data_IF_857554708132
#
_entry.id   IF_857554708132
#
_cell.length_a   1.000
_cell.length_b   1.000
_cell.length_c   1.000
_cell.angle_alpha   90.00
_cell.angle_beta   90.00
_cell.angle_gamma   90.00
#
_symmetry.space_group_name_H-M   'P 1'
#
loop_
_entity.id
_entity.type
_entity.pdbx_description
1 polymer ?
#
# COMPACT_ATOMS: atom_id res chain seq x y z
N UNK A 1 10.15 10.70 0.64
CA UNK A 1 9.81 9.40 1.10
C UNK A 1 11.30 8.52 1.30
N UNK A 2 12.13 8.87 0.41
CA UNK A 2 13.59 8.42 0.52
C UNK A 2 14.54 8.42 1.76
N UNK A 3 14.20 9.47 2.31
CA UNK A 3 15.25 9.97 3.16
C UNK A 3 14.35 9.80 5.13
N UNK A 4 13.46 8.71 5.22
CA UNK A 4 12.70 8.82 6.20
C UNK A 4 13.69 7.86 7.47
N UNK A 5 14.61 6.83 6.49
CA UNK A 5 15.36 6.24 7.59
C UNK A 5 16.36 6.97 7.75
N UNK A 6 16.69 7.25 9.33
CA UNK A 6 17.57 8.02 9.73
C UNK A 6 19.07 7.48 9.32
N UNK A 7 19.23 6.26 9.22
CA UNK A 7 20.48 5.61 8.69
C UNK A 7 20.62 5.49 7.54
N UNK A 8 19.93 5.93 6.50
CA UNK A 8 20.64 5.25 5.17
C UNK A 8 21.62 6.63 4.54
N UNK A 9 21.84 5.97 4.10
CA UNK A 9 23.18 7.42 3.08
C UNK A 9 22.65 8.63 2.60
N UNK A 10 21.35 8.73 1.98
CA UNK A 10 20.59 9.67 1.62
C UNK A 10 20.03 10.62 2.99
N UNK A 11 19.44 10.31 3.91
CA UNK A 11 19.22 10.87 4.99
C UNK A 11 20.60 11.36 5.95
N UNK A 12 21.82 11.12 5.81
CA UNK A 12 23.08 11.56 6.78
C UNK A 12 23.26 12.68 5.23
N UNK A 13 23.70 12.03 4.04
CA UNK A 13 23.81 13.28 3.35
C UNK A 13 22.84 14.56 3.14
N UNK A 14 21.41 14.16 2.97
CA UNK A 14 20.63 15.80 3.54
C UNK A 14 20.88 16.45 4.58
N UNK A 15 21.22 15.66 5.77
CA UNK A 15 21.76 16.33 7.25
C UNK A 15 22.85 17.57 6.47
N UNK A 16 24.05 16.90 5.92
CA UNK A 16 24.66 17.76 5.32
C UNK A 16 24.77 19.17 4.65
N UNK A 17 23.43 19.20 4.14
CA UNK A 17 23.10 20.56 3.07
C UNK A 17 23.15 21.56 3.48
N UNK A 18 23.77 22.46 3.85
CA UNK A 18 24.09 23.87 4.16
C UNK A 18 22.77 24.69 3.52
N UNK A 19 21.60 24.97 4.12
CA UNK A 19 20.57 25.58 3.76
C UNK A 19 19.48 26.43 4.68
N UNK A 20 19.79 27.38 4.45
CA UNK A 20 18.86 28.40 4.98
C UNK A 20 17.40 28.25 5.14
N UNK A 21 16.51 27.49 4.46
CA UNK A 21 15.40 26.78 4.77
C UNK A 21 15.07 25.60 3.98
N UNK A 22 14.63 24.29 4.46
CA UNK A 22 14.16 23.60 4.29
C UNK A 22 12.42 22.99 4.06
N UNK A 23 12.48 22.36 3.09
CA UNK A 23 10.78 21.85 3.04
C UNK A 23 10.85 20.38 2.95
N UNK A 24 10.62 19.61 3.58
CA UNK A 24 10.18 17.66 3.29
C UNK A 24 8.83 17.86 2.57
N UNK A 25 8.75 17.55 1.46
CA UNK A 25 6.90 16.72 1.26
C UNK A 25 7.06 15.44 1.10
N UNK A 26 5.84 14.74 1.72
CA UNK A 26 5.46 13.73 1.63
C UNK A 26 3.90 13.59 1.96
N UNK A 27 3.32 12.47 1.41
CA UNK A 27 2.24 11.73 1.37
C UNK A 27 2.24 10.87 2.64
N UNK A 28 3.09 10.23 2.91
CA UNK A 28 3.39 9.44 4.17
C UNK A 28 4.52 9.86 4.96
N UNK A 29 3.90 10.50 5.73
CA UNK A 29 5.59 10.53 7.04
C UNK A 29 6.06 9.40 8.09
N UNK A 30 4.88 8.63 8.24
CA UNK A 30 4.78 7.53 9.11
C UNK A 30 5.15 5.98 8.25
N UNK A 31 5.53 5.16 7.97
CA UNK A 31 5.48 3.97 7.36
C UNK A 31 5.78 3.13 7.98
N UNK A 32 6.33 2.73 9.23
CA UNK A 32 7.11 1.43 9.42
C UNK A 32 6.86 1.88 11.21
N UNK A 33 7.81 2.83 11.67
CA UNK A 33 7.64 3.62 13.17
C UNK A 33 7.87 5.05 13.19
N UNK A 34 7.44 5.33 14.44
CA UNK A 34 7.69 6.93 14.39
C UNK A 34 8.91 7.51 14.16
N UNK A 35 10.03 6.93 14.44
CA UNK A 35 11.15 7.65 13.70
C UNK A 35 11.12 7.86 12.35
N UNK A 36 10.81 7.73 11.91
CA UNK A 36 10.88 7.81 10.29
C UNK A 36 9.96 9.72 10.44
N UNK A 37 8.53 9.74 11.11
CA UNK A 37 8.41 10.66 11.07
C UNK A 37 9.16 11.81 12.12
N UNK A 38 9.98 11.76 12.61
CA UNK A 38 10.70 12.50 13.80
C UNK A 38 11.99 12.83 13.04
N UNK A 39 12.54 11.71 12.43
CA UNK A 39 13.62 12.23 11.19
C UNK A 39 13.40 13.04 10.26
N UNK A 40 12.06 13.27 9.64
CA UNK A 40 11.57 14.11 8.63
C UNK A 40 11.33 15.59 9.55
N UNK A 41 10.67 15.56 10.23
CA UNK A 41 10.94 16.79 11.12
C UNK A 41 12.11 17.18 11.20
N UNK A 42 12.95 16.53 11.95
CA UNK A 42 14.60 17.03 12.18
C UNK A 42 15.52 17.53 10.93
N UNK A 43 15.04 17.14 9.95
CA UNK A 43 15.77 17.54 8.65
C UNK A 43 15.23 18.68 8.01
N UNK A 44 13.96 19.05 8.15
CA UNK A 44 13.56 20.41 7.71
C UNK A 44 13.80 21.52 8.67
N UNK A 45 13.74 20.99 10.40
CA UNK A 45 14.30 22.09 11.61
C UNK A 45 15.10 21.36 12.05
N UNK A 46 16.47 21.30 11.83
CA UNK A 46 17.35 20.52 12.64
C UNK A 46 17.03 21.06 14.36
N UNK A 47 17.25 20.03 15.28
CA UNK A 47 17.47 20.05 16.65
C UNK A 47 15.91 20.41 17.52
N UNK A 48 14.82 20.48 16.31
CA UNK A 48 13.49 20.30 16.94
C UNK A 48 12.88 19.60 18.26
N UNK A 49 14.04 18.37 18.00
CA UNK A 49 13.77 17.46 19.06
C UNK A 49 14.51 17.07 20.52
N UNK A 50 15.35 18.30 20.34
CA UNK A 50 16.70 18.19 21.15
C UNK A 50 17.74 16.77 20.96
N UNK A 51 17.95 15.92 21.91
CA UNK A 51 18.83 14.76 21.49
C UNK A 51 17.90 13.97 20.73
N UNK A 52 18.74 13.47 19.69
CA UNK A 52 17.98 12.04 19.10
C UNK A 52 18.05 10.74 20.23
N UNK A 53 18.36 10.74 21.51
CA UNK A 53 17.63 10.06 22.65
C UNK A 53 16.22 9.87 22.35
N UNK A 54 15.95 11.22 22.51
CA UNK A 54 14.52 11.32 22.90
C UNK A 54 13.59 11.04 21.86
N UNK A 55 14.07 10.56 20.72
CA UNK A 55 12.93 9.71 19.38
C UNK A 55 13.46 8.33 20.03
N UNK A 56 14.15 7.62 20.69
CA UNK A 56 14.38 5.90 21.23
C UNK A 56 13.44 5.47 21.97
N UNK A 57 13.23 6.82 23.07
CA UNK A 57 12.37 6.28 24.20
C UNK A 57 10.89 6.41 24.45
N UNK A 58 10.53 7.05 23.10
CA UNK A 58 9.23 7.87 22.75
C UNK A 58 8.37 6.36 22.44
N UNK A 59 7.64 5.48 23.08
CA UNK A 59 6.71 4.49 22.79
C UNK A 59 5.53 4.80 23.71
N UNK A 60 5.39 5.73 24.61
CA UNK A 60 4.10 5.68 25.47
C UNK A 60 3.21 7.06 24.73
N UNK A 61 2.15 6.78 25.72
CA UNK A 61 1.09 8.05 25.03
C UNK A 61 1.42 9.23 24.73
N UNK A 62 2.22 9.47 26.28
CA UNK A 62 2.33 10.62 26.58
C UNK A 62 3.52 11.55 25.78
N UNK A 63 4.45 10.36 25.19
CA UNK A 63 5.56 10.99 24.48
C UNK A 63 5.11 11.37 22.99
N UNK A 64 4.08 10.03 22.46
CA UNK A 64 3.71 11.05 21.24
C UNK A 64 2.59 12.07 21.46
N UNK A 65 1.80 12.32 22.37
CA UNK A 65 1.27 14.10 22.64
C UNK A 65 2.01 14.99 22.56
N UNK A 66 3.09 14.68 23.54
CA UNK A 66 4.78 15.80 23.37
C UNK A 66 4.71 16.17 21.83
N UNK A 67 5.02 15.12 21.18
CA UNK A 67 5.69 15.17 20.00
C UNK A 67 4.99 16.13 18.69
N UNK A 68 3.85 15.49 19.05
CA UNK A 68 2.14 15.84 18.32
C UNK A 68 2.26 17.56 18.68
N UNK A 69 2.29 17.94 19.92
CA UNK A 69 2.06 19.42 19.88
C UNK A 69 3.55 19.88 19.58
N UNK A 70 4.76 19.41 19.75
CA UNK A 70 6.24 19.84 19.04
C UNK A 70 5.70 20.22 17.85
N UNK A 71 5.74 19.01 16.67
CA UNK A 71 5.51 19.37 15.56
C UNK A 71 4.59 19.89 14.42
N UNK A 72 3.12 20.00 15.39
CA UNK A 72 2.15 21.10 15.13
C UNK A 72 2.53 22.25 14.22
N UNK A 73 3.24 23.45 14.69
CA UNK A 73 3.44 24.34 14.05
C UNK A 73 4.17 24.03 12.83
N UNK A 74 4.44 23.13 12.49
CA UNK A 74 5.75 23.17 11.52
C UNK A 74 4.94 22.03 10.43
N UNK A 75 3.53 21.97 10.45
CA UNK A 75 3.25 20.68 9.72
C UNK A 75 2.00 21.31 9.21
N UNK A 76 1.85 21.68 7.56
CA UNK A 76 0.90 21.84 6.47
C UNK A 76 0.50 20.23 6.09
N UNK A 77 -0.83 19.56 7.13
CA UNK A 77 -1.62 18.57 6.60
C UNK A 77 -2.80 19.35 5.80
N UNK A 78 -3.02 18.58 4.54
CA UNK A 78 -4.55 18.69 3.84
C UNK A 78 -5.35 17.48 3.53
N UNK A 79 -6.25 16.61 3.54
CA UNK A 79 -6.63 15.65 2.94
C UNK A 79 -7.58 16.26 1.65
N UNK A 80 -7.71 15.07 0.79
CA UNK A 80 -8.51 14.94 -0.63
C UNK A 80 -9.82 15.56 0.14
N UNK A 81 -10.69 15.07 1.06
CA UNK A 81 -11.89 15.48 1.90
C UNK A 81 -12.04 17.50 1.69
N UNK A 82 -10.86 17.74 2.33
CA UNK A 82 -10.89 19.13 2.65
C UNK A 82 -10.73 20.42 1.75
N UNK A 83 -10.02 19.63 0.51
CA UNK A 83 -9.58 20.64 -0.94
C UNK A 83 -10.16 19.87 -2.14
N UNK A 84 -10.54 18.80 -2.42
CA UNK A 84 -11.27 18.40 -3.75
C UNK A 84 -12.46 18.29 -3.51
N UNK A 85 -13.24 19.04 -3.48
CA UNK A 85 -15.02 18.62 -2.89
C UNK A 85 -16.02 18.05 -4.33
N UNK A 86 -15.03 18.76 -5.39
CA UNK A 86 -16.11 18.07 -6.77
C UNK A 86 -15.14 16.70 -7.07
N UNK A 87 -14.08 15.88 -5.99
CA UNK A 87 -13.85 14.49 -6.22
C UNK A 87 -15.40 13.61 -6.16
N UNK A 88 -15.12 12.66 -7.48
CA UNK A 88 -16.20 11.69 -6.91
C UNK A 88 -16.39 10.68 -5.72
N UNK A 89 -17.05 10.27 -5.44
CA UNK A 89 -17.34 9.48 -3.73
C UNK A 89 -16.23 8.06 -4.13
N UNK A 90 -14.95 7.70 -3.30
CA UNK A 90 -14.54 6.60 -2.74
C UNK A 90 -15.38 5.25 -2.29
N UNK A 91 -15.67 4.28 -2.72
CA UNK A 91 -16.61 3.19 -1.96
C UNK A 91 -14.93 2.11 -2.22
N UNK A 92 -14.79 1.47 -0.46
CA UNK A 92 -13.93 0.76 -0.45
C UNK A 92 -14.59 -0.82 0.14
N UNK A 93 -14.74 -1.79 -0.51
CA UNK A 93 -15.17 -3.08 0.20
C UNK A 93 -13.87 -4.07 0.16
N UNK A 94 -14.35 -4.85 1.47
CA UNK A 94 -13.16 -5.97 1.99
C UNK A 94 -14.57 -6.87 1.56
N UNK A 95 -13.75 -7.82 0.71
CA UNK A 95 -14.79 -9.17 -0.10
C UNK A 95 -13.70 -10.20 1.06
N UNK A 96 -14.67 -11.17 1.58
CA UNK A 96 -14.23 -12.30 1.93
C UNK A 96 -14.56 -13.00 1.87
N UNK A 97 -13.48 -14.35 0.94
CA UNK A 97 -13.30 -15.71 0.44
C UNK A 97 -13.26 -16.57 1.22
N UNK A 98 -13.87 -17.40 0.67
CA UNK A 98 -13.35 -19.00 1.19
C UNK A 98 -12.44 -19.92 0.35
N UNK A 99 -10.98 -20.26 0.64
CA UNK A 99 -10.71 -21.77 -0.19
C UNK A 99 -11.56 -22.58 -0.45
N UNK A 100 -11.10 -23.07 -1.89
CA UNK A 100 -11.54 -24.02 -2.02
C UNK A 100 -10.89 -25.55 -0.97
N UNK A 101 -11.58 -26.34 -1.26
CA UNK A 101 -11.06 -27.58 -0.43
C UNK A 101 -9.63 -28.06 -0.57
N UNK A 102 -9.18 -28.23 -1.70
CA UNK A 102 -8.00 -28.02 -1.99
C UNK A 102 -6.84 -27.02 -1.62
N UNK A 103 -7.37 -25.96 -2.07
CA UNK A 103 -6.43 -24.74 -1.49
C UNK A 103 -6.18 -24.82 0.14
N UNK A 104 -7.15 -25.09 0.88
CA UNK A 104 -7.95 -25.21 2.59
C UNK A 104 -6.69 -26.22 3.06
N UNK A 105 -6.87 -27.73 2.34
CA UNK A 105 -5.84 -28.51 3.03
C UNK A 105 -3.92 -28.48 2.65
N UNK A 106 -4.12 -27.82 1.21
CA UNK A 106 -2.80 -27.22 1.59
C UNK A 106 -2.13 -26.01 2.14
N UNK A 107 -3.04 -25.05 1.98
CA UNK A 107 -2.70 -23.88 2.93
C UNK A 107 -2.68 -24.50 4.49
N UNK A 108 -3.50 -25.53 5.45
CA UNK A 108 -3.20 -26.00 6.50
C UNK A 108 -1.90 -26.75 6.84
N UNK A 109 -1.63 -27.66 5.55
CA UNK A 109 -0.35 -28.47 5.28
C UNK A 109 1.20 -27.71 5.05
N UNK A 110 0.58 -26.71 4.52
CA UNK A 110 2.09 -25.30 4.43
C UNK A 110 1.92 -24.88 5.64
N UNK A 111 1.28 -24.01 6.29
CA UNK A 111 1.52 -23.61 7.89
C UNK A 111 1.74 -24.68 8.90
N UNK A 112 1.74 -25.90 9.28
CA UNK A 112 1.87 -26.94 9.96
C UNK A 112 3.47 -26.76 9.53
N UNK A 113 3.83 -27.28 8.22
CA UNK A 113 5.41 -27.14 7.96
C UNK A 113 6.00 -25.88 8.34
N UNK A 114 5.69 -24.88 8.13
CA UNK A 114 6.59 -23.79 8.54
C UNK A 114 6.78 -23.59 9.67
N UNK A 115 5.81 -23.64 10.84
CA UNK A 115 5.35 -23.99 11.94
C UNK A 115 6.48 -24.90 12.58
N UNK A 116 6.99 -26.06 12.15
CA UNK A 116 7.81 -26.97 12.58
C UNK A 116 9.46 -26.87 12.08
N UNK A 117 9.41 -26.24 10.88
CA UNK A 117 10.97 -25.38 10.49
C UNK A 117 10.81 -24.33 11.23
N UNK A 118 10.31 -23.46 11.58
CA UNK A 118 10.50 -22.70 12.85
C UNK A 118 11.04 -22.64 14.53
N UNK A 119 9.99 -23.87 14.42
CA UNK A 119 10.94 -24.45 15.66
C UNK A 119 12.14 -25.04 15.79
N UNK A 120 12.45 -25.60 14.72
CA UNK A 120 14.23 -26.46 14.97
C UNK A 120 15.29 -25.53 14.23
N UNK A 121 14.14 -23.91 14.42
CA UNK A 121 16.08 -23.17 14.03
C UNK A 121 15.98 -22.43 15.41
N UNK A 122 17.30 -22.23 15.59
CA UNK A 122 18.15 -21.31 16.52
C UNK A 122 17.84 -19.76 16.55
N UNK A 123 17.99 -19.51 18.08
CA UNK A 123 17.13 -18.30 17.75
C UNK A 123 17.52 -17.23 17.53
N UNK A 124 18.76 -16.97 16.65
CA UNK A 124 19.32 -15.74 16.07
C UNK A 124 18.66 -15.72 14.52
N UNK A 125 18.33 -17.20 13.87
CA UNK A 125 17.70 -17.05 12.50
C UNK A 125 16.13 -17.28 12.45
N UNK A 126 16.13 -17.46 13.71
CA UNK A 126 14.29 -17.26 14.07
C UNK A 126 13.43 -16.08 13.36
N UNK A 127 13.73 -14.89 13.35
CA UNK A 127 12.87 -13.64 12.83
C UNK A 127 12.84 -13.60 11.74
N UNK A 128 13.98 -14.21 10.94
CA UNK A 128 14.10 -14.37 9.37
C UNK A 128 13.40 -15.80 8.48
N UNK A 129 13.07 -16.53 9.50
CA UNK A 129 12.08 -17.70 9.35
C UNK A 129 10.81 -17.78 9.18
N UNK A 130 10.77 -16.72 10.27
CA UNK A 130 9.21 -16.39 10.61
C UNK A 130 8.56 -15.23 9.81
N UNK A 131 9.79 -14.26 8.86
CA UNK A 131 9.42 -13.77 8.06
C UNK A 131 8.75 -14.50 6.55
N UNK A 132 10.21 -15.12 6.32
CA UNK A 132 9.63 -16.33 4.76
C UNK A 132 8.40 -17.40 5.15
N UNK A 133 8.49 -17.51 6.50
CA UNK A 133 7.16 -18.53 6.73
C UNK A 133 5.67 -17.19 6.03
N UNK A 134 5.90 -16.27 7.05
CA UNK A 134 4.59 -15.20 6.48
C UNK A 134 4.41 -15.01 4.82
N UNK A 135 5.80 -14.93 4.27
CA UNK A 135 5.75 -14.92 2.62
C UNK A 135 5.22 -15.60 2.05
N UNK A 136 5.74 -16.98 2.28
CA UNK A 136 5.37 -18.00 1.97
C UNK A 136 3.52 -18.32 2.19
N UNK A 137 3.07 -17.98 3.48
CA UNK A 137 1.74 -18.25 3.57
C UNK A 137 0.79 -17.21 2.64
N UNK A 138 1.48 -16.10 2.46
CA UNK A 138 0.61 -14.95 1.57
C UNK A 138 0.27 -15.29 0.48
N UNK A 139 1.84 -16.01 -0.28
CA UNK A 139 1.27 -16.37 -1.80
C UNK A 139 0.75 -17.44 -1.69
N UNK A 140 0.43 -18.25 -0.98
CA UNK A 140 -0.75 -19.33 -0.82
C UNK A 140 -2.14 -19.04 -0.85
N UNK A 141 -2.51 -17.70 -0.24
CA UNK A 141 -3.69 -17.02 -0.51
C UNK A 141 -3.93 -16.59 -1.89
N UNK A 142 -3.02 -16.38 -2.32
CA UNK A 142 -2.87 -15.53 -3.95
C UNK A 142 -2.99 -17.17 -4.95
N UNK A 143 -2.56 -18.07 -5.06
CA UNK A 143 -2.10 -19.33 -5.92
C UNK A 143 -1.38 -20.31 -5.17
N UNK A 144 -1.96 -21.25 -5.74
CA UNK A 144 -1.39 -22.61 -4.90
C UNK A 144 -1.26 -23.49 -6.89
N UNK A 145 0.13 -24.10 -6.59
CA UNK A 145 0.69 -24.94 -7.45
C UNK A 145 -0.24 -26.10 -7.65
N UNK A 146 -1.37 -26.29 -8.91
CA UNK A 146 -2.00 -27.10 -9.08
C UNK A 146 -2.73 -27.83 -10.41
N UNK A 147 -2.55 -28.85 -11.14
CA UNK A 147 -2.59 -29.11 -12.08
C UNK A 147 -4.01 -28.15 -13.27
N UNK A 148 -5.05 -27.89 -12.38
CA UNK A 148 -6.18 -27.66 -12.90
C UNK A 148 -6.89 -26.73 -12.47
N UNK A 149 -6.29 -26.25 -11.46
CA UNK A 149 -7.55 -25.01 -10.77
C UNK A 149 -6.24 -23.59 -10.67
N UNK A 150 -6.79 -22.08 -11.11
CA UNK A 150 -5.70 -21.15 -10.81
C UNK A 150 -5.65 -20.67 -9.46
N UNK A 151 -7.19 -20.42 -8.83
CA UNK A 151 -7.52 -19.86 -7.62
C UNK A 151 -8.47 -19.41 -7.08
N UNK A 152 -8.96 -19.40 -5.98
CA UNK A 152 -10.09 -18.75 -6.00
C UNK A 152 -10.39 -17.23 -5.87
N UNK A 153 -9.22 -16.52 -5.99
CA UNK A 153 -9.21 -15.15 -5.71
C UNK A 153 -8.72 -15.08 -7.66
N UNK A 154 -8.27 -15.60 -8.51
CA UNK A 154 -8.11 -15.48 -9.84
C UNK A 154 -9.49 -15.67 -10.38
N UNK A 155 -10.47 -16.33 -9.99
CA UNK A 155 -12.19 -17.04 -10.14
C UNK A 155 -12.69 -15.52 -9.83
N UNK A 156 -12.56 -15.37 -8.71
CA UNK A 156 -13.53 -13.96 -7.93
C UNK A 156 -12.91 -12.79 -9.12
N UNK A 157 -11.66 -12.29 -9.29
CA UNK A 157 -11.10 -11.27 -10.19
C UNK A 157 -11.86 -11.21 -11.55
N UNK A 158 -11.79 -12.65 -12.27
CA UNK A 158 -11.61 -12.37 -13.24
C UNK A 158 -13.87 -12.96 -13.34
N UNK A 159 -14.88 -13.21 -12.81
CA UNK A 159 -15.87 -12.69 -12.68
C UNK A 159 -16.47 -11.09 -12.54
N UNK A 160 -15.59 -10.38 -11.68
CA UNK A 160 -15.80 -9.10 -11.56
C UNK A 160 -15.29 -8.10 -13.08
N UNK A 161 -14.44 -8.59 -13.37
CA UNK A 161 -13.63 -8.43 -14.43
C UNK A 161 -14.74 -8.24 -15.82
N UNK A 162 -15.15 -9.40 -15.93
CA UNK A 162 -16.03 -9.59 -17.10
C UNK A 162 -17.43 -9.36 -17.19
N UNK A 163 -17.60 -8.39 -16.34
CA UNK A 163 -18.95 -7.56 -16.06
C UNK A 163 -18.54 -6.03 -16.15
N UNK A 164 -17.19 -5.58 -15.66
CA UNK A 164 -16.74 -4.34 -15.63
C UNK A 164 -16.32 -3.72 -16.62
N UNK A 165 -16.05 -4.71 -17.81
CA UNK A 165 -15.19 -4.82 -19.20
C UNK A 165 -16.57 -4.48 -20.66
N UNK A 166 -17.58 -5.52 -19.76
CA UNK A 166 -18.98 -5.31 -20.72
C UNK A 166 -19.36 -4.28 -20.34
N UNK A 167 -19.36 -3.38 -19.51
CA UNK A 167 -20.28 -2.23 -19.16
C UNK A 167 -19.07 -1.22 -19.50
N UNK A 168 -17.82 -1.42 -20.09
CA UNK A 168 -16.89 -0.33 -20.55
C UNK A 168 -16.15 0.25 -19.47
N UNK A 169 -15.64 -0.09 -18.36
CA UNK A 169 -15.11 0.83 -17.55
C UNK A 169 -13.88 0.04 -17.70
N UNK A 170 -13.20 0.91 -16.99
CA UNK A 170 -11.47 1.03 -16.81
C UNK A 170 -11.29 0.18 -15.59
N UNK A 171 -10.48 -0.78 -15.34
CA UNK A 171 -9.93 -0.87 -13.84
C UNK A 171 -8.12 -1.31 -13.93
N UNK A 172 -8.12 -1.09 -12.51
CA UNK A 172 -6.66 -1.49 -11.94
C UNK A 172 -6.63 -2.27 -11.41
N UNK A 173 -5.78 -3.89 -11.41
CA UNK A 173 -5.31 -4.66 -10.48
C UNK A 173 -3.54 -4.35 -9.75
N UNK A 174 -3.64 -4.43 -8.64
CA UNK A 174 -2.55 -4.20 -8.65
C UNK A 174 -1.88 -5.69 -7.39
N UNK A 175 -1.08 -6.18 -7.13
CA UNK A 175 -0.70 -7.32 -6.57
C UNK A 175 1.04 -6.58 -6.24
N UNK A 176 1.67 -7.20 -5.22
CA UNK A 176 3.14 -7.45 -4.81
C UNK A 176 3.83 -8.38 -5.66
N UNK A 177 3.32 -9.42 -5.81
CA UNK A 177 3.84 -10.89 -6.22
C UNK A 177 3.85 -10.25 -7.81
N UNK A 178 5.01 -10.30 -8.46
CA UNK A 178 5.02 -10.29 -9.86
C UNK A 178 4.75 -11.84 -10.87
N UNK A 179 4.74 -12.62 -10.05
CA UNK A 179 4.65 -13.90 -10.24
C UNK A 179 2.95 -14.26 -10.54
N UNK A 180 2.37 -13.74 -9.15
CA UNK A 180 0.97 -13.47 -9.49
C UNK A 180 0.35 -13.00 -10.51
N UNK A 181 0.96 -12.16 -10.64
CA UNK A 181 0.32 -11.06 -11.68
C UNK A 181 0.83 -11.38 -13.35
N UNK A 182 1.47 -12.67 -13.31
CA UNK A 182 2.40 -13.43 -14.49
C UNK A 182 0.73 -14.59 -14.78
N UNK A 183 0.27 -14.91 -13.52
CA UNK A 183 -1.04 -16.02 -13.92
C UNK A 183 -2.34 -15.19 -13.72
N UNK A 184 -2.89 -14.03 -13.51
CA UNK A 184 -3.96 -12.97 -13.93
C UNK A 184 -3.48 -12.59 -15.23
N UNK A 185 -2.64 -12.64 -15.80
CA UNK A 185 -2.46 -11.84 -17.10
C UNK A 185 -2.50 -13.20 -18.03
N UNK A 186 -2.48 -14.43 -17.78
CA UNK A 186 -2.51 -15.31 -18.38
C UNK A 186 -3.78 -15.84 -18.83
N UNK A 187 -5.20 -15.53 -17.69
CA UNK A 187 -6.18 -15.30 -17.46
C UNK A 187 -6.81 -14.56 -18.40
N UNK A 188 -6.48 -13.22 -18.64
CA UNK A 188 -7.13 -12.42 -19.21
C UNK A 188 -6.86 -12.38 -20.66
N UNK A 189 -5.42 -13.08 -21.19
CA UNK A 189 -5.14 -13.18 -22.42
C UNK A 189 -6.15 -14.46 -23.16
N UNK A 190 -6.45 -15.24 -21.97
CA UNK A 190 -7.20 -16.75 -22.30
C UNK A 190 -8.43 -16.14 -22.61
N UNK A 191 -9.41 -14.99 -22.19
CA UNK A 191 -10.58 -14.22 -21.88
C UNK A 191 -10.24 -13.19 -23.73
N UNK A 192 -9.20 -13.60 -24.27
CA UNK A 192 -8.57 -12.58 -25.11
C UNK A 192 -9.29 -10.99 -24.76
N UNK A 193 -9.25 -10.35 -23.55
CA UNK A 193 -9.32 -9.12 -23.46
C UNK A 193 -7.96 -8.23 -23.14
N UNK A 194 -8.02 -7.29 -23.60
CA UNK A 194 -6.88 -6.21 -24.15
C UNK A 194 -6.49 -5.43 -22.63
N UNK A 195 -5.13 -5.93 -22.70
CA UNK A 195 -4.60 -5.12 -21.12
C UNK A 195 -3.22 -4.96 -21.21
N UNK A 196 -3.47 -3.74 -20.84
CA UNK A 196 -1.68 -3.05 -19.71
C UNK A 196 -0.90 -3.58 -19.08
N UNK A 197 0.20 -3.57 -18.93
CA UNK A 197 1.03 -4.36 -17.62
C UNK A 197 2.06 -3.40 -16.91
N UNK A 198 2.41 -3.45 -15.93
CA UNK A 198 3.14 -2.43 -15.01
C UNK A 198 4.31 -3.22 -14.46
N UNK A 199 5.28 -3.31 -14.07
CA UNK A 199 6.19 -4.05 -13.12
C UNK A 199 7.60 -3.62 -13.01
N UNK A 200 8.23 -4.36 -12.27
CA UNK A 200 9.87 -3.55 -11.97
C UNK A 200 10.63 -4.26 -13.17
N UNK A 201 10.56 -4.53 -14.27
CA UNK A 201 11.50 -5.22 -15.14
C UNK A 201 11.45 -4.52 -16.47
N UNK A 202 10.03 -3.80 -16.58
CA UNK A 202 10.42 -2.73 -17.77
C UNK A 202 11.11 -1.49 -17.70
N UNK A 203 11.51 -1.39 -19.22
CA UNK A 203 12.34 0.24 -19.07
C UNK A 203 11.11 1.45 -19.44
N UNK A 204 11.60 2.71 -18.77
CA UNK A 204 11.04 4.02 -19.25
C UNK A 204 9.75 3.74 -20.65
N UNK A 205 10.48 3.33 -21.60
CA UNK A 205 9.71 3.64 -22.60
C UNK A 205 8.69 2.96 -22.71
N UNK A 206 8.86 1.35 -22.37
CA UNK A 206 7.63 0.32 -22.57
C UNK A 206 6.74 0.92 -21.32
N UNK A 207 6.72 1.26 -20.13
CA UNK A 207 6.08 1.80 -19.39
C UNK A 207 5.46 2.84 -19.74
N UNK A 208 5.80 3.81 -20.38
CA UNK A 208 5.19 5.32 -20.96
C UNK A 208 4.40 4.48 -22.14
N UNK A 209 4.22 4.01 -22.71
CA UNK A 209 3.76 3.28 -23.74
C UNK A 209 2.19 2.92 -23.27
N UNK A 210 2.69 1.64 -22.15
CA UNK A 210 1.24 1.08 -21.42
C UNK A 210 0.36 1.75 -20.68
N UNK A 211 1.03 3.14 -20.20
CA UNK A 211 0.03 4.68 -19.95
C UNK A 211 -0.76 4.70 -20.63
N UNK A 212 0.37 5.48 -21.49
CA UNK A 212 -0.46 5.89 -23.00
C UNK A 212 -2.01 4.97 -23.12
N UNK A 213 -1.51 3.61 -23.89
CA UNK A 213 -2.54 2.64 -23.98
C UNK A 213 -3.72 2.78 -23.35
N UNK A 214 -3.60 2.79 -22.13
CA UNK A 214 -4.30 2.59 -21.00
C UNK A 214 -5.22 3.79 -20.81
N UNK A 215 -4.63 5.56 -20.71
CA UNK A 215 -5.16 6.49 -20.90
C UNK A 215 -6.07 6.83 -21.99
N UNK A 216 -5.53 6.13 -23.14
CA UNK A 216 -6.71 6.49 -24.73
C UNK A 216 -7.96 5.28 -24.85
N UNK A 217 -7.66 4.75 -23.35
CA UNK A 217 -9.02 3.81 -23.59
C UNK A 217 -8.73 2.50 -24.34
N UNK A 218 -7.24 1.95 -25.41
CA UNK A 218 -7.00 0.96 -25.96
C UNK A 218 -7.06 -0.17 -25.36
N UNK A 219 -6.92 -0.38 -23.80
CA UNK A 219 -6.84 -1.39 -23.10
C UNK A 219 -8.15 -1.10 -21.70
N UNK A 220 -8.65 -2.26 -21.41
CA UNK A 220 -9.19 -1.75 -20.52
C UNK A 220 -9.01 -2.10 -18.80
N UNK A 221 -7.86 -3.37 -19.46
CA UNK A 221 -7.65 -3.49 -17.79
C UNK A 221 -5.81 -3.43 -17.50
N UNK A 222 -5.67 -2.55 -16.42
CA UNK A 222 -4.17 -2.16 -16.52
C UNK A 222 -3.42 -3.55 -14.86
N UNK A 223 -2.99 -3.64 -15.59
CA UNK A 223 -1.97 -4.57 -14.25
C UNK A 223 -0.84 -4.42 -13.70
N UNK A 224 -0.94 -3.99 -12.08
CA UNK A 224 0.28 -3.26 -12.18
C UNK A 224 1.22 -3.84 -10.91
N UNK A 225 2.25 -3.84 -10.38
CA UNK A 225 3.13 -4.13 -9.27
C UNK A 225 3.27 -3.19 -8.22
N UNK A 226 2.62 -3.61 -7.07
CA UNK A 226 2.63 -2.22 -5.89
C UNK A 226 3.90 -0.96 -5.71
N UNK A 227 4.84 -2.29 -6.16
CA UNK A 227 6.19 -1.11 -6.02
C UNK A 227 6.33 -0.38 -7.03
N UNK A 228 6.01 -0.91 -8.45
CA UNK A 228 6.15 0.12 -9.59
C UNK A 228 5.26 0.77 -9.21
N UNK A 229 3.95 0.77 -8.97
CA UNK A 229 2.68 1.62 -8.89
C UNK A 229 3.11 2.88 -8.25
N UNK A 230 3.91 3.16 -7.25
CA UNK A 230 4.38 3.73 -6.12
C UNK A 230 5.15 5.12 -6.90
N UNK A 231 5.58 5.54 -8.42
CA UNK A 231 5.97 6.30 -8.72
C UNK A 231 4.89 6.92 -9.99
N UNK A 232 4.38 8.48 -9.85
CA UNK A 232 3.92 8.77 -10.38
C UNK A 232 3.04 8.36 -11.53
N UNK A 233 2.23 7.74 -11.33
CA UNK A 233 1.24 7.11 -12.52
C UNK A 233 0.12 8.51 -12.36
N UNK A 234 -0.43 8.54 -13.16
CA UNK A 234 -1.65 9.15 -13.00
C UNK A 234 -2.77 8.73 -13.65
N UNK A 235 -3.72 8.40 -13.67
CA UNK A 235 -4.75 6.80 -13.95
C UNK A 235 -6.35 7.35 -13.40
N UNK A 236 -6.99 8.39 -13.60
CA UNK A 236 -7.84 9.06 -13.28
C UNK A 236 -9.25 8.28 -14.16
N UNK A 237 -8.83 7.99 -14.80
CA UNK A 237 -10.16 7.13 -16.02
C UNK A 237 -10.58 5.55 -15.63
N UNK A 238 -9.41 4.99 -14.83
CA UNK A 238 -10.18 3.87 -14.08
C UNK A 238 -10.83 3.92 -13.03
N UNK A 239 -12.23 3.75 -12.96
CA UNK A 239 -13.45 3.29 -11.78
C UNK A 239 -13.38 2.55 -11.07
N UNK A 240 -12.83 1.62 -11.62
CA UNK A 240 -12.48 0.35 -10.13
C UNK A 240 -10.87 -0.04 -10.05
N UNK A 241 -10.51 -0.84 -8.71
CA UNK A 241 -9.90 -0.96 -8.86
C UNK A 241 -9.71 -2.52 -7.33
N UNK A 242 -8.16 -3.59 -7.83
CA UNK A 242 -8.35 -4.70 -6.87
C UNK A 242 -7.06 -4.59 -6.31
N UNK A 243 -6.99 -4.79 -5.12
CA UNK A 243 -5.91 -4.58 -4.17
C UNK A 243 -5.66 -6.24 -3.98
N UNK A 244 -5.17 -7.28 -4.51
CA UNK A 244 -5.05 -8.74 -4.86
C UNK A 244 -4.67 -9.28 -3.46
N UNK A 245 -4.04 -8.70 -2.85
CA UNK A 245 -3.10 -8.88 -1.53
C UNK A 245 -2.94 -7.57 -0.91
N UNK A 246 -2.98 -7.82 0.48
CA UNK A 246 -2.98 -6.88 1.61
C UNK A 246 -1.79 -6.73 1.90
N UNK A 247 -0.91 -5.23 1.48
CA UNK A 247 0.22 -4.61 2.02
C UNK A 247 0.83 -4.55 3.42
N UNK A 248 1.73 -4.63 3.93
CA UNK A 248 1.93 -4.80 5.76
C UNK A 248 1.91 -3.09 6.00
N UNK A 249 2.13 -2.46 5.04
CA UNK A 249 1.37 -0.58 5.26
C UNK A 249 0.67 -0.54 4.30
N UNK A 250 -0.46 0.46 5.07
CA UNK A 250 -1.57 0.47 4.51
C UNK A 250 -1.59 2.01 3.36
N UNK A 251 -0.35 2.60 4.34
CA UNK A 251 -0.27 3.80 3.21
C UNK A 251 0.09 3.72 1.72
N UNK A 252 0.85 2.53 1.52
CA UNK A 252 1.35 2.07 0.05
C UNK A 252 0.18 1.74 -0.70
N UNK A 253 -1.13 1.32 -0.33
CA UNK A 253 -2.23 1.15 -0.83
C UNK A 253 -3.11 1.98 -0.83
N UNK A 254 -3.34 3.10 -0.20
CA UNK A 254 -3.58 4.12 -0.16
C UNK A 254 -3.09 5.28 -1.09
N UNK A 255 -1.75 5.00 -1.64
CA UNK A 255 -0.94 5.40 -2.96
C UNK A 255 -1.71 4.65 -3.98
N UNK A 256 -1.36 3.55 -4.01
CA UNK A 256 -1.90 2.98 -5.68
C UNK A 256 -3.50 3.56 -5.31
N UNK A 257 -3.99 3.62 -4.54
CA UNK A 257 -5.81 4.09 -5.20
C UNK A 257 -5.43 5.50 -5.24
N UNK A 258 -4.66 5.83 -5.14
CA UNK A 258 -4.74 7.74 -5.22
C UNK A 258 -4.45 8.14 -6.34
N UNK A 259 -3.51 6.54 -7.36
CA UNK A 259 -3.87 7.04 -8.39
C UNK A 259 -4.78 6.99 -9.62
N UNK A 260 -5.63 6.67 -9.44
CA UNK A 260 -6.77 6.77 -9.96
C UNK A 260 -8.02 7.83 -8.86
N UNK A 261 -7.99 8.19 -8.03
CA UNK A 261 -8.61 9.10 -7.04
C UNK A 261 -8.02 10.26 -6.61
N UNK A 262 -8.08 11.26 -7.96
CA UNK A 262 -7.53 12.23 -8.35
C UNK A 262 -8.80 12.77 -9.21
N UNK A 263 -8.08 14.51 -9.29
CA UNK A 263 -8.19 15.40 -10.23
C UNK A 263 -8.75 14.94 -11.62
N UNK A 264 -9.70 14.38 -12.09
CA UNK A 264 -9.85 14.28 -13.62
C UNK A 264 -10.74 12.88 -13.25
N UNK A 265 -10.55 12.35 -12.16
CA UNK A 265 -12.14 11.30 -11.96
C UNK A 265 -13.25 11.70 -12.10
N UNK A 266 -14.08 10.89 -12.94
CA UNK A 266 -15.56 11.22 -13.31
C UNK A 266 -16.69 10.17 -12.95
N UNK A 267 -15.93 9.41 -12.50
CA UNK A 267 -16.67 8.42 -11.45
C UNK A 267 -16.43 7.83 -10.27
N UNK A 268 -17.55 7.43 -9.69
CA UNK A 268 -17.54 6.81 -8.34
C UNK A 268 -16.08 5.74 -8.21
N UNK A 269 -15.12 5.68 -7.98
CA UNK A 269 -14.34 4.74 -7.50
C UNK A 269 -14.34 3.59 -6.50
N UNK A 270 -14.56 2.57 -6.75
CA UNK A 270 -14.63 1.09 -6.15
C UNK A 270 -13.55 0.80 -5.92
N UNK A 271 -13.04 0.11 -4.73
CA UNK A 271 -11.96 -0.61 -4.36
C UNK A 271 -12.65 -1.75 -3.91
N UNK A 272 -12.01 -2.89 -4.74
CA UNK A 272 -11.98 -4.36 -3.80
C UNK A 272 -11.02 -4.54 -3.28
N UNK A 273 -11.06 -5.36 -2.15
CA UNK A 273 -10.32 -5.94 -1.30
C UNK A 273 -10.26 -7.56 -1.03
N UNK A 274 -9.88 -8.39 -2.07
CA UNK A 274 -10.41 -9.88 -2.05
C UNK A 274 -9.39 -10.48 -0.64
N UNK A 275 -10.01 -10.79 0.18
CA UNK A 275 -8.92 -11.48 1.72
C UNK A 275 -9.50 -12.99 1.68
N UNK A 276 -8.71 -13.78 2.01
CA UNK A 276 -9.17 -15.37 2.15
C UNK A 276 -9.36 -15.17 3.65
N UNK A 277 -10.47 -15.91 4.26
CA UNK A 277 -10.89 -16.25 5.64
C UNK A 277 -10.21 -17.19 6.48
N UNK A 278 -9.66 -17.26 7.25
CA UNK A 278 -9.11 -18.10 8.93
C UNK A 278 -7.39 -18.25 7.57
N UNK A 279 -7.21 -16.78 7.62
CA UNK A 279 -5.54 -17.39 6.64
C UNK A 279 -4.47 -16.25 7.38
N UNK A 280 -3.61 -16.00 6.64
CA UNK A 280 -2.74 -14.96 7.39
C UNK A 280 -3.13 -13.55 7.25
N UNK A 281 -3.88 -13.47 5.80
CA UNK A 281 -4.69 -12.09 5.57
C UNK A 281 -5.25 -11.23 6.50
N UNK A 282 -5.99 -11.93 6.84
CA UNK A 282 -6.64 -11.22 7.77
C UNK A 282 -6.32 -10.68 9.38
N UNK A 283 -4.92 -11.59 9.86
CA UNK A 283 -3.73 -11.20 10.84
C UNK A 283 -2.99 -9.81 10.20
N UNK A 284 -3.02 -9.30 8.59
CA UNK A 284 -1.97 -8.74 8.09
C UNK A 284 -3.41 -7.12 7.97
N UNK A 285 -4.62 -7.48 7.98
CA UNK A 285 -5.52 -6.35 8.01
C UNK A 285 -5.99 -5.73 9.30
N UNK A 286 -6.00 -6.76 10.37
CA UNK A 286 -5.48 -6.32 11.69
C UNK A 286 -4.47 -4.98 11.80
N UNK A 287 -3.10 -5.53 11.69
CA UNK A 287 -1.54 -5.33 11.59
C UNK A 287 -2.00 -3.63 11.12
N UNK A 288 -2.31 -3.52 9.49
CA UNK A 288 -2.77 -2.33 9.16
C UNK A 288 -3.69 -1.42 9.68
N UNK A 289 -4.86 -1.65 10.56
CA UNK A 289 -5.87 -1.29 11.47
C UNK A 289 -4.83 -0.44 12.73
N UNK A 290 -4.03 -1.13 13.41
CA UNK A 290 -3.44 -0.62 14.54
C UNK A 290 -2.62 0.23 14.12
N UNK A 291 -1.77 0.33 12.63
CA UNK A 291 -1.19 0.90 12.18
C UNK A 291 -1.72 2.34 11.66
N UNK A 292 -2.83 2.24 11.08
CA UNK A 292 -3.90 3.56 10.76
C UNK A 292 -4.24 4.49 12.01
N UNK A 293 -4.53 3.84 12.97
CA UNK A 293 -4.97 4.00 14.71
C UNK A 293 -3.66 4.90 14.58
N UNK A 294 -2.56 4.40 15.05
CA UNK A 294 -1.80 5.19 15.20
C UNK A 294 -1.15 6.46 14.22
N UNK A 295 -1.69 6.12 13.29
CA UNK A 295 -1.30 7.40 11.90
C UNK A 295 -2.14 8.44 12.87
N UNK A 296 -3.27 7.79 12.48
CA UNK A 296 -4.61 9.09 12.89
C UNK A 296 -4.11 9.78 14.39
N UNK A 297 -3.93 9.20 15.46
CA UNK A 297 -3.44 9.51 16.96
C UNK A 297 -1.96 10.42 16.59
N UNK A 298 -1.66 10.77 15.77
CA UNK A 298 -0.22 11.65 15.65
C UNK A 298 -0.68 12.95 14.88
N UNK A 299 -1.71 12.45 13.57
CA UNK A 299 -1.90 13.38 12.82
C UNK A 299 -3.25 14.27 12.66
N UNK A 300 -4.03 13.67 13.43
CA UNK A 300 -5.61 13.99 13.50
C UNK A 300 -5.60 15.32 14.04
N UNK A 301 -6.50 16.22 13.27
CA UNK A 301 -6.31 17.70 14.23
C UNK A 301 -7.42 17.49 14.81
N UNK A 302 -7.57 17.54 16.17
CA UNK A 302 -8.52 17.34 17.25
C UNK A 302 -8.42 18.70 17.46
N UNK A 303 -9.03 19.91 16.86
CA UNK A 303 -9.59 21.40 16.74
C UNK A 303 -9.42 22.29 15.85
N UNK A 304 -10.81 22.53 15.58
CA UNK A 304 -10.67 23.56 14.66
C UNK A 304 -10.53 24.66 15.39
N UNK A 305 -10.48 25.01 16.54
CA UNK A 305 -11.03 26.25 17.46
C UNK A 305 -9.37 27.20 17.91
N UNK A 306 -8.81 26.82 16.59
CA UNK A 306 -7.28 28.05 16.84
C UNK A 306 -6.84 28.82 15.88
N UNK A 307 -7.86 28.66 14.77
CA UNK A 307 -7.17 29.52 13.88
C UNK A 307 -8.52 30.80 13.18
N UNK A 308 -9.10 31.10 14.13
CA UNK A 308 -9.56 32.18 14.01
C UNK A 308 -9.38 33.25 14.96
N UNK A 309 -8.12 33.96 14.60
CA UNK A 309 -7.56 34.94 15.29
C UNK A 309 -6.54 35.56 14.14
N UNK A 310 -7.14 36.91 13.31
CA UNK A 310 -7.06 37.69 13.05
C UNK A 310 -4.89 37.91 12.32
N UNK A 311 -4.95 37.81 11.17
CA UNK A 311 -4.25 38.74 10.57
C UNK A 311 -4.32 39.99 11.00
#
# INVERSE_FOLDING_TARGET
QHLKNIRSLGAMAARKINAGFRICLTGTPVENDLSEFYNILDLSIPGVWGDLQFIRTTSTKKSRLLAKKTARPFILRRTKAQVLTDLPDKIENVVYLNFSELERDKYKNGLTRIKERIKNVIPKKKYGEILKGLLELRQMCLWQKSANHISTKVDFLMENLEQIVAEGHQVLVFSQFTSYLDIIQKAIIEKHWKYSRIDGSQNFKKRQKEIEEFQAGKTSIFVISLKAGGVGLNLPQASYIFLMDPWWNPAVESQAVDRAHRIGQKNTLTVYRPIIKDSVEEKVLLLQDAKRELFQDLLADNDDQYFTGRL
#
